data_IF_726000018723
#
_entry.id   IF_726000018723
#
_cell.length_a   1.000
_cell.length_b   1.000
_cell.length_c   1.000
_cell.angle_alpha   90.00
_cell.angle_beta   90.00
_cell.angle_gamma   90.00
#
_symmetry.space_group_name_H-M   'P 1'
#
loop_
_entity.id
_entity.type
_entity.pdbx_description
1 polymer ?
#
# COMPACT_ATOMS: atom_id res chain seq x y z
N UNK A 1 53.30 -32.42 -18.45
CA UNK A 1 51.86 -32.57 -19.50
C UNK A 1 50.69 -32.19 -18.45
N UNK A 2 50.27 -31.11 -18.24
CA UNK A 2 49.94 -30.84 -17.16
C UNK A 2 48.37 -30.59 -17.49
N UNK A 3 47.68 -31.17 -17.04
CA UNK A 3 45.82 -31.32 -17.63
C UNK A 3 45.50 -30.75 -16.66
N UNK A 4 45.07 -29.49 -16.82
CA UNK A 4 44.21 -28.32 -15.95
C UNK A 4 42.87 -28.36 -16.67
N UNK A 5 42.19 -29.63 -15.73
CA UNK A 5 40.29 -29.75 -15.92
C UNK A 5 40.65 -27.83 -15.07
N UNK A 6 39.43 -27.38 -15.98
CA UNK A 6 38.89 -26.08 -15.51
C UNK A 6 37.95 -26.61 -14.94
N UNK A 7 38.12 -25.87 -13.84
CA UNK A 7 36.48 -26.28 -12.80
C UNK A 7 35.62 -25.01 -13.08
N UNK A 8 34.84 -25.59 -13.80
CA UNK A 8 33.86 -24.68 -14.06
C UNK A 8 32.73 -24.45 -12.99
N UNK A 9 32.56 -23.28 -12.93
CA UNK A 9 32.32 -22.88 -11.27
C UNK A 9 30.28 -22.37 -12.17
N UNK A 10 29.71 -23.11 -11.42
CA UNK A 10 28.46 -23.43 -11.34
C UNK A 10 27.83 -22.50 -10.64
N UNK A 11 26.78 -21.36 -11.68
CA UNK A 11 26.18 -19.72 -10.89
C UNK A 11 25.59 -20.34 -9.64
N UNK A 12 25.66 -20.07 -8.17
CA UNK A 12 25.28 -20.55 -6.80
C UNK A 12 23.90 -20.25 -7.04
N UNK A 13 22.71 -21.58 -6.91
CA UNK A 13 21.54 -21.67 -6.48
C UNK A 13 20.87 -20.65 -5.59
N UNK A 14 21.34 -19.58 -5.11
CA UNK A 14 20.35 -18.48 -4.58
C UNK A 14 20.52 -17.47 -6.06
N UNK A 15 20.68 -17.17 -6.87
CA UNK A 15 21.15 -16.68 -7.83
C UNK A 15 19.45 -16.75 -8.50
N UNK A 16 18.97 -17.88 -8.48
CA UNK A 16 17.67 -18.13 -9.84
C UNK A 16 16.46 -18.03 -8.52
N UNK A 17 16.56 -18.22 -7.42
CA UNK A 17 15.55 -17.69 -6.55
C UNK A 17 14.93 -16.16 -6.51
N UNK A 18 16.43 -15.46 -6.32
CA UNK A 18 16.10 -13.97 -6.79
C UNK A 18 15.68 -13.68 -7.86
N UNK A 19 16.07 -14.22 -8.92
CA UNK A 19 15.10 -14.30 -10.56
C UNK A 19 14.04 -14.57 -10.60
N UNK A 20 13.71 -15.90 -9.91
CA UNK A 20 12.02 -16.06 -9.84
C UNK A 20 11.56 -15.19 -9.68
N UNK A 21 11.71 -14.92 -7.66
CA UNK A 21 11.12 -13.59 -7.26
C UNK A 21 10.86 -12.46 -7.61
N UNK A 22 11.87 -11.93 -8.73
CA UNK A 22 11.81 -10.62 -9.31
C UNK A 22 10.65 -11.08 -10.46
N UNK A 23 10.74 -11.95 -11.66
CA UNK A 23 9.81 -12.44 -12.52
C UNK A 23 8.42 -12.55 -11.77
N UNK A 24 8.19 -13.04 -10.06
CA UNK A 24 7.04 -12.89 -10.24
C UNK A 24 6.38 -11.32 -9.90
N UNK A 25 7.32 -10.75 -8.88
CA UNK A 25 7.02 -9.46 -8.75
C UNK A 25 6.24 -8.92 -10.09
N UNK A 26 7.17 -8.87 -11.35
CA UNK A 26 7.60 -8.19 -12.64
C UNK A 26 5.51 -8.52 -12.55
N UNK A 27 5.43 -10.26 -12.87
CA UNK A 27 4.39 -10.32 -13.44
C UNK A 27 3.11 -10.06 -12.30
N UNK A 28 2.99 -10.11 -11.21
CA UNK A 28 1.83 -8.96 -10.51
C UNK A 28 2.04 -7.33 -10.55
N UNK A 29 2.55 -7.42 -11.49
CA UNK A 29 2.29 -5.65 -12.37
C UNK A 29 3.61 -4.91 -11.17
N UNK A 30 4.16 -5.71 -10.51
CA UNK A 30 5.38 -4.74 -10.04
C UNK A 30 5.29 -4.21 -8.82
N UNK A 31 3.59 -4.88 -8.17
CA UNK A 31 3.73 -4.81 -6.58
C UNK A 31 3.02 -6.12 -5.70
N UNK A 32 3.72 -6.24 -4.98
CA UNK A 32 3.28 -7.82 -4.33
C UNK A 32 3.03 -8.01 -2.57
N UNK A 33 2.54 -7.93 -1.81
CA UNK A 33 2.11 -7.95 -0.64
C UNK A 33 2.74 -9.28 -0.10
N UNK A 34 3.44 -8.92 0.87
CA UNK A 34 4.42 -9.32 1.70
C UNK A 34 4.20 -10.82 1.72
N UNK A 35 2.86 -11.51 2.30
CA UNK A 35 2.51 -12.83 2.38
C UNK A 35 2.67 -13.86 1.17
N UNK A 36 2.43 -13.17 0.48
CA UNK A 36 2.35 -13.87 -1.15
C UNK A 36 3.65 -14.32 -1.59
N UNK A 37 4.54 -12.70 -1.43
CA UNK A 37 6.37 -13.21 -1.85
C UNK A 37 6.83 -13.93 -1.03
N UNK A 38 6.05 -14.39 0.60
CA UNK A 38 6.79 -15.23 1.64
C UNK A 38 6.45 -17.05 0.81
N UNK A 39 4.59 -16.87 0.51
CA UNK A 39 4.25 -17.96 -0.31
C UNK A 39 4.96 -18.52 -1.51
N UNK A 40 5.40 -17.74 -2.36
CA UNK A 40 6.26 -17.69 -3.61
C UNK A 40 7.54 -18.28 -3.27
N UNK A 41 8.11 -17.05 -2.40
CA UNK A 41 9.85 -18.00 -1.84
C UNK A 41 9.76 -19.42 -1.29
N UNK A 42 8.67 -19.94 0.01
CA UNK A 42 8.77 -21.19 0.30
C UNK A 42 8.50 -21.85 -1.24
N UNK A 43 7.21 -22.00 -1.99
CA UNK A 43 7.45 -22.74 -3.01
C UNK A 43 8.67 -23.02 -3.94
N UNK A 44 8.97 -21.55 -4.47
CA UNK A 44 10.40 -22.08 -4.72
C UNK A 44 11.73 -23.13 -3.94
N UNK A 45 11.56 -22.88 -2.33
CA UNK A 45 12.14 -23.60 -1.85
C UNK A 45 11.97 -24.94 -1.32
N UNK A 46 10.76 -25.87 -1.54
CA UNK A 46 10.25 -26.45 -1.82
C UNK A 46 10.48 -27.20 -2.97
N UNK A 47 10.31 -26.46 -4.49
CA UNK A 47 10.94 -27.06 -5.35
C UNK A 47 12.41 -27.51 -5.52
N UNK A 48 13.11 -26.65 -4.96
CA UNK A 48 14.74 -27.02 -4.85
C UNK A 48 14.93 -27.48 -3.60
N UNK A 49 13.92 -28.16 -3.13
CA UNK A 49 14.61 -29.58 -2.21
C UNK A 49 15.31 -29.12 -0.67
N UNK A 50 14.88 -27.42 -0.71
CA UNK A 50 15.63 -26.68 0.39
C UNK A 50 15.01 -26.47 1.59
N UNK A 51 13.06 -26.87 1.59
CA UNK A 51 12.47 -26.36 2.36
C UNK A 51 13.02 -26.39 3.60
N UNK A 52 13.05 -25.50 4.91
CA UNK A 52 12.64 -26.21 6.18
C UNK A 52 11.69 -26.01 6.86
N UNK A 53 10.31 -26.80 7.30
CA UNK A 53 9.42 -26.77 7.96
C UNK A 53 9.34 -26.50 9.40
N UNK A 54 10.82 -26.30 10.00
CA UNK A 54 10.80 -25.62 11.49
C UNK A 54 11.28 -24.18 11.38
N UNK A 55 11.22 -23.80 10.22
CA UNK A 55 11.41 -22.20 9.90
C UNK A 55 10.35 -21.52 10.59
N UNK A 56 10.68 -20.21 11.93
CA UNK A 56 9.55 -19.40 12.24
C UNK A 56 9.31 -18.39 10.67
N UNK A 57 7.92 -17.72 10.88
CA UNK A 57 7.49 -16.34 10.48
C UNK A 57 9.01 -15.57 10.14
N UNK A 58 9.60 -15.12 11.03
CA UNK A 58 10.10 -14.16 11.20
C UNK A 58 11.88 -14.77 10.05
N UNK A 59 12.12 -15.47 10.25
CA UNK A 59 13.10 -16.70 9.62
C UNK A 59 12.68 -16.11 8.09
N UNK A 60 11.49 -17.04 7.39
CA UNK A 60 11.37 -16.64 6.20
C UNK A 60 11.05 -15.14 5.73
N UNK A 61 10.95 -13.82 6.54
CA UNK A 61 10.95 -12.90 6.33
C UNK A 61 12.42 -12.14 5.99
N UNK A 62 13.35 -12.74 6.60
CA UNK A 62 14.87 -12.44 6.97
C UNK A 62 15.58 -13.20 5.67
N UNK A 63 15.00 -14.04 4.82
CA UNK A 63 15.65 -15.04 3.92
C UNK A 63 14.93 -13.92 2.87
N UNK A 64 13.82 -13.57 2.81
CA UNK A 64 13.11 -12.55 1.64
C UNK A 64 14.02 -11.28 1.29
N UNK A 65 13.94 -10.82 2.99
CA UNK A 65 14.57 -9.55 2.68
C UNK A 65 16.49 -9.75 2.22
N UNK A 66 16.92 -10.73 2.35
CA UNK A 66 18.24 -11.14 2.11
C UNK A 66 18.11 -11.64 0.65
N UNK A 67 17.00 -12.25 -0.54
CA UNK A 67 16.64 -12.15 -1.75
C UNK A 67 16.66 -10.65 -2.19
N UNK A 68 15.39 -10.17 -2.17
CA UNK A 68 15.37 -8.94 -2.00
C UNK A 68 16.20 -7.86 -2.58
N UNK A 69 17.71 -7.57 -1.42
CA UNK A 69 18.82 -6.91 -1.57
C UNK A 69 19.85 -7.50 -2.34
N UNK A 70 19.55 -8.77 -2.47
CA UNK A 70 20.31 -9.29 -3.74
C UNK A 70 19.90 -8.85 -5.62
N UNK A 71 18.43 -8.64 -5.26
CA UNK A 71 17.89 -8.51 -6.12
C UNK A 71 18.24 -6.89 -6.57
N UNK A 72 18.12 -5.93 -4.99
CA UNK A 72 18.46 -4.25 -5.17
C UNK A 72 19.92 -4.21 -5.94
N UNK A 73 20.66 -4.87 -5.74
CA UNK A 73 21.87 -5.01 -6.19
C UNK A 73 22.18 -4.62 -7.38
N UNK A 74 21.57 -5.71 -7.99
CA UNK A 74 21.60 -5.73 -9.88
C UNK A 74 20.70 -4.80 -9.95
N UNK A 75 19.32 -4.45 -9.42
CA UNK A 75 18.46 -3.88 -10.28
C UNK A 75 18.82 -1.71 -10.08
N UNK A 76 19.64 -1.43 -8.95
CA UNK A 76 20.25 -0.12 -8.97
C UNK A 76 20.94 0.18 -9.81
N UNK A 77 21.41 -0.67 -10.78
CA UNK A 77 22.51 -0.66 -11.95
C UNK A 77 21.76 0.07 -13.11
N UNK A 78 20.78 -0.25 -13.09
CA UNK A 78 19.31 -0.02 -14.12
C UNK A 78 18.72 0.99 -13.45
N UNK A 79 18.90 1.50 -12.30
CA UNK A 79 18.01 2.89 -12.34
C UNK A 79 16.24 2.50 -11.62
N UNK A 80 16.72 0.78 -10.89
CA UNK A 80 15.51 0.35 -10.64
C UNK A 80 15.77 -0.10 -8.84
N UNK A 81 14.24 -0.08 -8.22
CA UNK A 81 14.72 -0.62 -7.28
C UNK A 81 13.32 -1.40 -6.44
N UNK A 82 13.44 -2.19 -5.58
CA UNK A 82 11.93 -2.77 -4.95
C UNK A 82 11.94 -2.61 -3.72
N UNK A 83 11.11 -1.07 -3.37
CA UNK A 83 10.89 -0.97 -2.45
C UNK A 83 9.79 -1.61 -1.09
N UNK A 84 9.59 -1.56 0.43
CA UNK A 84 8.98 -2.12 1.55
C UNK A 84 8.31 -0.63 1.59
N UNK A 85 7.05 -0.50 1.39
CA UNK A 85 6.05 0.05 1.71
C UNK A 85 4.85 -0.18 2.72
N UNK A 86 4.21 0.37 3.53
CA UNK A 86 2.95 0.09 4.20
C UNK A 86 2.02 0.68 3.75
N UNK A 87 0.59 -0.31 3.70
CA UNK A 87 -0.65 0.69 2.94
C UNK A 87 -1.22 1.15 4.41
N UNK A 88 -1.93 2.27 3.99
CA UNK A 88 -2.65 3.32 4.93
C UNK A 88 -3.84 2.62 5.48
N UNK A 89 -4.35 1.48 4.82
CA UNK A 89 -5.73 1.22 5.74
C UNK A 89 -5.21 0.35 6.71
N UNK A 90 -4.05 -0.16 6.96
CA UNK A 90 -3.99 -0.79 8.04
C UNK A 90 -3.98 -2.71 7.50
N UNK A 91 -2.89 -3.11 8.93
CA UNK A 91 -2.62 -4.39 8.54
C UNK A 91 -4.26 -5.46 9.14
N UNK A 92 -5.37 -5.20 9.77
CA UNK A 92 -6.08 -6.02 9.04
C UNK A 92 -7.53 -5.79 8.39
N UNK A 93 -7.12 -4.51 7.77
CA UNK A 93 -7.93 -4.34 6.41
C UNK A 93 -7.13 -5.01 5.21
N UNK A 94 -6.44 -4.65 5.22
CA UNK A 94 -5.25 -5.49 3.93
C UNK A 94 -5.34 -7.08 3.45
N UNK A 95 -5.01 -7.68 5.28
CA UNK A 95 -5.33 -8.97 5.19
C UNK A 95 -6.65 -9.62 4.92
N UNK A 96 -7.76 -8.47 5.37
CA UNK A 96 -9.13 -9.16 5.07
C UNK A 96 -9.09 -9.04 3.16
N UNK A 97 -8.59 -7.87 2.72
CA UNK A 97 -9.08 -7.76 1.37
C UNK A 97 -7.72 -8.84 0.59
N UNK A 98 -6.80 -9.59 1.13
CA UNK A 98 -6.10 -10.68 0.41
C UNK A 98 -6.75 -11.95 0.92
N UNK A 99 -7.19 -12.02 1.76
CA UNK A 99 -7.62 -13.40 1.97
C UNK A 99 -9.01 -13.98 1.10
N UNK A 100 -9.32 -12.62 0.38
CA UNK A 100 -10.60 -12.50 -0.72
C UNK A 100 -9.80 -13.32 -1.83
N UNK A 101 -8.56 -13.03 -1.74
CA UNK A 101 -7.39 -12.88 -3.42
C UNK A 101 -6.61 -14.66 -3.06
N UNK A 102 -6.46 -14.80 -1.85
CA UNK A 102 -5.42 -15.76 -1.44
C UNK A 102 -5.65 -17.22 -1.19
N UNK A 103 -7.15 -16.83 -1.17
CA UNK A 103 -8.05 -18.08 -0.40
C UNK A 103 -7.42 -19.56 -1.28
N UNK A 104 -7.02 -19.67 -2.08
CA UNK A 104 -6.86 -20.78 -2.63
C UNK A 104 -5.33 -21.48 -2.36
N UNK A 105 -4.33 -20.39 -1.55
CA UNK A 105 -3.33 -20.77 -1.37
C UNK A 105 -3.06 -21.85 -0.11
N UNK A 106 -3.91 -21.01 1.17
CA UNK A 106 -4.24 -21.38 2.12
C UNK A 106 -4.44 -23.13 2.63
N UNK A 107 -5.68 -23.51 1.44
CA UNK A 107 -6.19 -24.82 1.82
C UNK A 107 -4.94 -26.00 0.35
N UNK A 108 -4.08 -25.19 -0.05
CA UNK A 108 -3.06 -26.04 -0.96
C UNK A 108 -1.98 -26.39 0.24
N UNK A 109 -1.41 -25.78 0.75
CA UNK A 109 -0.48 -26.04 2.39
C UNK A 109 -1.05 -27.58 2.75
N UNK A 110 -1.79 -28.44 2.58
CA UNK A 110 -1.88 -29.61 2.93
C UNK A 110 -1.20 -30.00 1.84
N UNK A 111 0.15 -31.01 2.38
CA UNK A 111 0.99 -31.84 1.57
C UNK A 111 0.19 -32.52 1.24
N UNK A 112 0.18 -32.59 -0.24
CA UNK A 112 -0.43 -33.82 -1.00
C UNK A 112 1.19 -34.35 -1.28
N UNK A 113 0.83 -35.56 0.32
CA UNK A 113 1.63 -36.90 0.57
C UNK A 113 1.16 -37.56 -0.12
N UNK A 114 1.26 -38.16 -1.39
CA UNK A 114 1.09 -39.94 -1.17
C UNK A 114 1.96 -40.62 -1.10
N UNK A 115 1.94 -40.93 0.07
CA UNK A 115 3.23 -42.20 0.81
C UNK A 115 2.53 -42.13 2.13
N UNK A 116 2.20 -43.04 3.24
CA UNK A 116 2.03 -43.12 4.10
C UNK A 116 3.53 -42.44 4.90
N UNK A 117 3.32 -41.73 6.31
CA UNK A 117 3.40 -41.42 7.50
C UNK A 117 3.60 -40.01 7.85
N UNK A 118 2.58 -40.48 9.30
CA UNK A 118 2.16 -39.48 10.40
C UNK A 118 3.36 -38.74 10.71
N UNK A 119 3.46 -36.97 9.91
CA UNK A 119 3.99 -35.99 10.57
C UNK A 119 3.77 -34.98 10.92
N UNK A 120 3.24 -34.72 12.02
CA UNK A 120 2.06 -33.84 12.49
C UNK A 120 3.19 -32.00 11.79
N UNK A 121 2.69 -32.00 10.69
CA UNK A 121 3.16 -30.38 10.25
C UNK A 121 1.66 -29.56 9.87
N UNK A 122 1.55 -28.73 11.04
CA UNK A 122 0.91 -27.57 11.44
C UNK A 122 0.62 -26.78 10.49
N UNK A 123 -0.36 -26.15 9.43
CA UNK A 123 0.13 -25.59 9.07
C UNK A 123 0.60 -23.98 9.23
N UNK A 124 1.29 -24.00 8.66
CA UNK A 124 2.23 -22.76 8.59
C UNK A 124 1.37 -20.84 8.75
N UNK A 125 0.76 -20.47 9.89
CA UNK A 125 -0.40 -18.97 9.61
C UNK A 125 0.91 -18.01 9.31
N UNK A 126 0.56 -17.31 8.74
CA UNK A 126 1.52 -16.39 8.40
C UNK A 126 0.34 -14.95 8.93
N UNK A 127 1.39 -14.04 9.82
CA UNK A 127 0.96 -13.05 10.41
C UNK A 127 0.19 -11.97 9.67
N UNK A 128 -0.61 -11.21 10.09
CA UNK A 128 -1.41 -9.90 9.29
C UNK A 128 -0.26 -8.82 9.12
N UNK A 129 -0.23 -8.45 7.73
CA UNK A 129 0.87 -7.62 7.21
C UNK A 129 0.00 -7.06 5.92
N UNK A 130 0.43 -4.72 6.25
CA UNK A 130 0.06 -4.44 5.58
C UNK A 130 1.47 -4.16 4.18
N UNK A 131 2.01 -4.76 4.03
CA UNK A 131 3.21 -4.50 3.68
C UNK A 131 3.45 -4.82 1.82
N UNK A 132 3.77 -4.39 1.24
CA UNK A 132 3.99 -4.41 -0.02
C UNK A 132 4.81 -4.51 -0.73
N UNK A 133 5.63 -5.07 -1.53
CA UNK A 133 7.04 -5.04 -2.30
C UNK A 133 6.44 -4.07 -3.72
N UNK A 134 7.16 -3.47 -4.12
CA UNK A 134 6.82 -2.59 -5.18
C UNK A 134 8.21 -1.95 -5.81
N UNK A 135 8.02 -2.47 -7.17
CA UNK A 135 8.86 -2.25 -7.90
C UNK A 135 8.61 -1.17 -8.60
N UNK A 136 10.03 -0.01 -8.08
CA UNK A 136 9.87 1.46 -8.92
C UNK A 136 11.35 1.59 -9.84
N UNK A 137 11.23 2.79 -10.34
CA UNK A 137 12.19 3.34 -11.49
C UNK A 137 12.48 4.60 -10.14
N UNK A 138 13.88 4.22 -10.30
CA UNK A 138 14.59 5.08 -9.57
C UNK A 138 15.51 7.15 -10.40
N UNK A 139 15.33 6.57 -11.67
CA UNK A 139 16.26 7.18 -13.57
C UNK A 139 15.41 8.49 -13.57
N UNK A 140 13.86 8.05 -13.48
CA UNK A 140 13.25 8.97 -14.22
C UNK A 140 12.70 10.11 -12.97
N UNK A 141 12.48 11.13 -13.67
CA UNK A 141 11.89 12.21 -12.84
C UNK A 141 10.54 12.31 -12.45
N UNK A 142 9.74 13.06 -11.79
CA UNK A 142 8.28 12.67 -11.36
C UNK A 142 7.02 12.52 -12.89
N UNK A 143 7.53 13.23 -13.37
CA UNK A 143 6.89 13.61 -15.01
C UNK A 143 7.49 12.41 -16.07
N UNK A 144 8.54 11.94 -15.65
CA UNK A 144 8.47 11.17 -16.71
C UNK A 144 8.69 9.69 -16.65
N UNK A 145 8.14 9.78 -15.84
CA UNK A 145 7.53 7.99 -15.69
C UNK A 145 6.12 7.77 -16.00
N UNK A 146 4.92 8.72 -16.30
CA UNK A 146 3.91 8.41 -17.17
C UNK A 146 4.14 8.57 -18.56
N UNK A 147 5.65 9.67 -18.94
CA UNK A 147 5.72 9.42 -20.08
C UNK A 147 6.33 8.90 -21.30
N UNK A 148 6.69 7.70 -20.66
CA UNK A 148 7.66 6.34 -21.03
C UNK A 148 6.28 5.59 -21.69
N UNK A 149 4.95 5.61 -20.91
CA UNK A 149 3.83 4.72 -21.47
C UNK A 149 2.88 5.46 -21.85
N UNK A 150 2.16 6.80 -21.63
CA UNK A 150 1.07 7.04 -21.95
C UNK A 150 1.19 8.75 -22.77
N UNK A 151 0.74 9.14 -23.88
CA UNK A 151 0.99 10.34 -24.80
C UNK A 151 0.40 11.50 -23.77
N UNK A 152 1.07 12.78 -24.09
CA UNK A 152 0.80 13.75 -23.59
C UNK A 152 -0.90 14.12 -23.19
N UNK A 153 -1.61 14.19 -23.68
CA UNK A 153 -3.06 14.16 -23.70
C UNK A 153 -3.35 13.17 -22.29
N UNK A 154 -3.27 12.13 -22.79
CA UNK A 154 -3.47 11.52 -21.35
C UNK A 154 -2.78 11.57 -20.11
N UNK A 155 -1.13 12.05 -20.09
CA UNK A 155 -0.41 12.48 -19.37
C UNK A 155 -1.36 13.83 -18.88
N UNK A 156 -1.38 14.46 -19.29
CA UNK A 156 -2.19 16.08 -18.72
C UNK A 156 -3.20 15.36 -18.07
N UNK A 157 -4.03 14.40 -18.45
CA UNK A 157 -5.47 13.96 -17.50
C UNK A 157 -4.82 13.34 -16.71
N UNK A 158 -4.03 12.51 -16.47
CA UNK A 158 -3.57 11.93 -15.38
C UNK A 158 -3.06 13.00 -14.48
N UNK A 159 -2.18 14.04 -14.76
CA UNK A 159 -2.21 14.94 -13.66
C UNK A 159 -3.45 15.68 -13.12
N UNK A 160 -4.60 15.98 -13.88
CA UNK A 160 -5.85 16.61 -13.75
C UNK A 160 -6.16 15.78 -12.66
N UNK A 161 -6.83 14.61 -13.01
CA UNK A 161 -7.42 13.49 -12.39
C UNK A 161 -7.35 13.44 -11.01
N UNK A 162 -4.98 13.55 -10.97
CA UNK A 162 -4.54 13.32 -9.47
C UNK A 162 -5.16 14.63 -8.20
N UNK A 163 -5.26 15.54 -9.10
CA UNK A 163 -5.35 16.81 -8.94
C UNK A 163 -7.08 16.85 -8.05
N UNK A 164 -7.78 16.16 -8.77
CA UNK A 164 -9.25 16.29 -8.47
C UNK A 164 -9.25 15.29 -7.21
N UNK A 165 -8.69 14.20 -7.17
CA UNK A 165 -8.44 13.62 -6.15
C UNK A 165 -7.93 14.11 -5.03
N UNK A 166 -6.82 15.30 -5.05
CA UNK A 166 -6.51 16.01 -3.75
C UNK A 166 -7.22 16.98 -3.46
N UNK A 167 -7.98 17.48 -4.40
CA UNK A 167 -9.31 19.19 -3.93
C UNK A 167 -10.13 17.81 -3.20
N UNK A 168 -10.48 16.53 -3.83
CA UNK A 168 -11.85 16.13 -3.14
C UNK A 168 -11.40 15.23 -1.91
N UNK A 169 -10.42 15.40 -1.56
CA UNK A 169 -9.56 14.71 -0.21
C UNK A 169 -9.52 16.12 1.40
N UNK A 170 -8.85 16.97 0.86
CA UNK A 170 -9.46 18.28 1.77
C UNK A 170 -10.54 18.40 2.11
N UNK A 171 -11.63 18.20 1.16
CA UNK A 171 -12.99 18.51 1.55
C UNK A 171 -13.44 17.75 2.87
N UNK A 172 -14.29 18.51 3.44
CA UNK A 172 -14.94 17.77 5.14
C UNK A 172 -16.13 17.41 4.62
N UNK A 173 -16.69 16.16 4.68
CA UNK A 173 -17.86 16.16 4.41
C UNK A 173 -18.56 15.61 5.86
N UNK A 174 -19.53 16.43 5.83
CA UNK A 174 -20.79 16.58 7.14
C UNK A 174 -21.68 15.26 7.06
N UNK A 175 -21.36 14.07 6.93
CA UNK A 175 -22.88 13.12 6.63
C UNK A 175 -22.07 11.56 7.17
N UNK A 176 -22.80 10.97 7.81
CA UNK A 176 -22.92 9.53 7.64
C UNK A 176 -22.02 8.41 7.04
N UNK A 177 -20.58 8.53 6.98
CA UNK A 177 -19.51 7.67 6.12
C UNK A 177 -20.11 5.95 5.95
N UNK A 178 -20.74 5.67 4.85
CA UNK A 178 -20.62 4.50 4.56
C UNK A 178 -19.79 2.94 5.67
N UNK A 179 -20.51 2.50 6.13
CA UNK A 179 -20.42 1.34 6.91
C UNK A 179 -20.24 0.55 6.06
N UNK A 180 -20.09 0.37 4.80
CA UNK A 180 -18.94 -0.69 3.55
C UNK A 180 -17.85 -0.43 3.45
N UNK A 181 -17.49 0.64 3.91
CA UNK A 181 -16.07 1.29 4.10
C UNK A 181 -15.39 0.52 4.74
N UNK A 182 -14.14 -0.37 4.65
CA UNK A 182 -13.14 -0.96 5.19
C UNK A 182 -12.64 -0.19 6.58
N UNK A 183 -12.00 1.24 6.07
CA UNK A 183 -11.50 2.06 6.80
C UNK A 183 -12.51 2.38 8.00
N UNK A 184 -13.63 2.71 7.63
CA UNK A 184 -14.55 3.13 8.46
C UNK A 184 -14.69 2.43 9.64
N UNK A 185 -15.05 1.01 9.37
CA UNK A 185 -14.71 -0.60 10.18
C UNK A 185 -14.05 -0.58 11.12
N UNK A 186 -13.00 -0.13 10.75
CA UNK A 186 -11.55 -0.74 11.30
C UNK A 186 -11.30 0.23 12.16
N UNK A 187 -11.45 1.45 11.96
CA UNK A 187 -11.24 2.96 12.97
C UNK A 187 -12.68 2.81 14.29
N UNK A 188 -13.49 2.67 13.62
CA UNK A 188 -14.70 2.05 15.30
C UNK A 188 -14.11 0.62 15.92
N UNK A 189 -13.85 -0.13 15.21
CA UNK A 189 -13.10 -1.03 16.16
C UNK A 189 -11.72 -0.87 16.59
N UNK A 190 -10.70 -0.37 16.69
CA UNK A 190 -9.85 0.64 17.12
C UNK A 190 -10.15 1.20 18.15
N UNK A 191 -11.46 2.28 18.01
CA UNK A 191 -11.93 3.32 18.97
C UNK A 191 -12.56 2.80 19.98
N UNK A 192 -13.62 1.35 20.07
CA UNK A 192 -14.29 0.42 21.11
C UNK A 192 -13.00 -0.19 21.81
N UNK A 193 -12.14 -0.39 21.39
CA UNK A 193 -11.09 -1.05 21.93
C UNK A 193 -10.31 -0.02 22.35
N UNK A 194 -10.31 1.10 22.51
CA UNK A 194 -9.36 1.99 23.13
C UNK A 194 -10.46 2.85 24.35
N UNK A 195 -11.60 2.78 24.06
CA UNK A 195 -12.51 3.28 25.20
C UNK A 195 -12.96 2.32 25.84
N UNK A 196 -13.34 1.22 25.63
CA UNK A 196 -14.33 0.02 26.12
C UNK A 196 -15.64 0.72 26.08
N UNK A 197 -15.74 1.66 25.49
CA UNK A 197 -17.36 1.64 25.19
C UNK A 197 -17.56 1.15 23.62
N UNK A 198 -18.39 0.46 23.71
CA UNK A 198 -19.27 -0.51 22.54
C UNK A 198 -20.39 1.04 22.16
N UNK A 199 -21.10 1.54 22.79
CA UNK A 199 -21.94 2.84 22.43
C UNK A 199 -21.26 3.86 21.70
N UNK A 200 -19.97 4.21 21.47
CA UNK A 200 -19.94 5.43 20.95
C UNK A 200 -20.60 5.71 19.79
N UNK A 201 -20.62 7.08 19.84
CA UNK A 201 -21.14 7.69 18.28
C UNK A 201 -20.45 7.50 17.53
N UNK A 202 -20.34 7.17 16.37
CA UNK A 202 -19.55 7.45 15.21
C UNK A 202 -19.56 9.11 14.57
N UNK A 203 -18.27 9.15 14.25
CA UNK A 203 -17.88 10.50 13.52
C UNK A 203 -18.90 10.72 12.47
N UNK A 204 -19.43 12.09 12.15
CA UNK A 204 -20.06 12.38 10.76
C UNK A 204 -19.31 13.02 10.22
N UNK A 205 -18.11 12.86 10.22
CA UNK A 205 -17.23 13.70 9.33
C UNK A 205 -16.18 12.72 8.76
N UNK A 206 -16.12 12.73 7.33
CA UNK A 206 -15.10 12.12 6.81
C UNK A 206 -14.93 12.78 5.78
N UNK A 207 -13.31 12.35 4.63
CA UNK A 207 -13.20 13.15 3.58
C UNK A 207 -12.57 11.87 2.45
N UNK A 208 -12.69 11.80 1.27
CA UNK A 208 -12.33 10.58 0.64
C UNK A 208 -11.43 11.43 -0.85
N UNK A 209 -10.48 10.71 -0.70
CA UNK A 209 -9.35 11.05 -1.88
C UNK A 209 -10.12 10.37 -3.26
N UNK A 210 -11.03 10.21 -3.03
CA UNK A 210 -11.97 9.50 -4.44
C UNK A 210 -12.64 10.34 -5.03
N UNK A 211 -13.05 10.42 -6.40
CA UNK A 211 -13.81 10.90 -7.68
C UNK A 211 -14.32 9.76 -8.66
N UNK A 212 -16.00 10.28 -8.35
CA UNK A 212 -16.87 9.71 -9.28
C UNK A 212 -16.29 9.99 -10.94
N UNK A 213 -16.67 8.78 -11.82
CA UNK A 213 -16.15 8.62 -13.18
C UNK A 213 -17.10 10.00 -13.95
N UNK A 214 -17.80 9.82 -13.79
CA UNK A 214 -18.76 11.40 -14.10
C UNK A 214 -18.18 12.46 -14.19
N UNK A 215 -17.09 12.90 -13.16
CA UNK A 215 -16.45 14.08 -12.73
C UNK A 215 -15.51 14.10 -13.37
N UNK A 216 -14.96 12.80 -13.85
CA UNK A 216 -13.63 12.49 -14.09
C UNK A 216 -13.99 12.87 -15.95
N UNK A 217 -14.78 12.65 -16.48
CA UNK A 217 -15.21 12.72 -17.74
C UNK A 217 -15.22 14.28 -18.18
N UNK A 218 -15.19 15.17 -17.55
CA UNK A 218 -15.43 16.76 -17.53
C UNK A 218 -14.07 16.78 -18.02
N UNK A 219 -12.94 15.89 -18.13
CA UNK A 219 -11.65 16.71 -18.49
C UNK A 219 -12.12 16.91 -20.39
N UNK A 220 -11.75 17.84 -20.91
CA UNK A 220 -11.48 18.45 -22.20
C UNK A 220 -11.02 18.04 -23.03
N UNK A 221 -9.48 17.74 -22.82
CA UNK A 221 -8.31 16.94 -23.80
C UNK A 221 -8.31 15.64 -24.16
N UNK A 222 -9.64 14.79 -23.93
CA UNK A 222 -9.88 13.92 -24.30
C UNK A 222 -11.39 13.19 -24.31
N UNK A 223 -12.43 12.42 -25.29
CA UNK A 223 -13.60 11.81 -25.24
C UNK A 223 -13.64 11.15 -24.08
N UNK A 224 -15.10 11.02 -23.89
CA UNK A 224 -15.76 10.24 -22.65
C UNK A 224 -15.09 8.43 -22.29
N UNK A 225 -15.34 8.18 -24.21
CA UNK A 225 -14.62 7.01 -24.21
C UNK A 225 -13.08 6.36 -24.15
N UNK A 226 -12.36 7.75 -24.48
CA UNK A 226 -10.88 7.50 -24.36
C UNK A 226 -10.68 7.32 -22.39
N UNK A 227 -11.32 8.50 -21.80
CA UNK A 227 -11.33 8.70 -20.51
C UNK A 227 -11.50 6.94 -20.03
N UNK A 228 -12.58 6.72 -20.37
CA UNK A 228 -13.31 5.50 -19.69
C UNK A 228 -11.98 3.96 -19.82
N UNK A 229 -11.57 3.90 -20.99
CA UNK A 229 -10.86 3.12 -21.29
C UNK A 229 -9.25 3.59 -20.89
N UNK A 230 -8.62 4.75 -20.88
CA UNK A 230 -7.52 5.34 -19.98
C UNK A 230 -7.65 4.82 -18.30
N UNK A 231 -8.91 5.25 -17.38
CA UNK A 231 -9.08 4.94 -16.27
C UNK A 231 -9.08 3.33 -16.02
N UNK A 232 -9.56 2.34 -17.26
CA UNK A 232 -9.54 1.13 -16.78
C UNK A 232 -8.05 0.69 -16.77
N UNK A 233 -7.50 1.15 -17.79
CA UNK A 233 -5.64 0.99 -17.95
C UNK A 233 -4.86 1.32 -17.13
N UNK A 234 -5.33 2.38 -16.43
CA UNK A 234 -5.01 3.06 -15.22
C UNK A 234 -5.06 1.85 -13.75
N UNK A 235 -5.71 1.64 -13.68
CA UNK A 235 -6.23 0.27 -12.85
C UNK A 235 -5.53 -0.75 -12.69
N UNK A 236 -5.25 -1.17 -14.01
CA UNK A 236 -4.61 -2.23 -14.25
C UNK A 236 -3.61 -2.67 -14.39
N UNK A 237 -2.75 -0.97 -14.43
CA UNK A 237 -1.36 -0.66 -14.14
C UNK A 237 -0.44 -0.31 -12.52
N UNK A 238 -1.99 -0.33 -11.63
CA UNK A 238 -1.74 0.12 -10.59
C UNK A 238 -1.54 1.55 -10.27
N UNK A 239 -2.02 2.76 -10.76
CA UNK A 239 -1.82 3.45 -11.09
C UNK A 239 -2.86 4.43 -10.04
N UNK A 240 -4.16 4.14 -10.54
CA UNK A 240 -5.47 4.16 -9.77
C UNK A 240 -6.07 2.75 -9.09
N UNK A 241 -6.95 2.92 -8.26
CA UNK A 241 -7.94 1.78 -8.17
C UNK A 241 -9.54 1.94 -8.08
N UNK A 242 -10.29 1.44 -8.26
CA UNK A 242 -11.99 1.63 -8.64
C UNK A 242 -12.48 1.10 -7.69
N UNK A 243 -13.34 2.08 -6.65
CA UNK A 243 -14.43 1.72 -5.60
C UNK A 243 -15.69 0.95 -6.11
N UNK A 244 -15.96 -0.06 -5.47
CA UNK A 244 -17.64 -0.74 -5.90
C UNK A 244 -18.51 0.57 -6.42
N UNK A 245 -18.62 1.59 -6.06
CA UNK A 245 -19.55 2.37 -5.76
C UNK A 245 -19.10 3.63 -7.47
N UNK A 246 -18.32 3.13 -7.99
CA UNK A 246 -17.26 3.82 -9.52
C UNK A 246 -16.32 4.95 -9.72
N UNK A 247 -16.43 5.42 -8.18
CA UNK A 247 -15.30 6.20 -7.77
C UNK A 247 -13.73 6.07 -7.99
N UNK A 248 -12.70 6.41 -9.01
CA UNK A 248 -11.81 6.20 -8.70
C UNK A 248 -10.74 6.85 -7.52
N UNK A 249 -9.40 6.91 -7.43
CA UNK A 249 -8.37 7.25 -6.32
C UNK A 249 -7.21 6.88 -6.84
N UNK A 250 -6.04 7.11 -6.21
CA UNK A 250 -4.93 6.68 -6.43
C UNK A 250 -4.37 5.52 -5.79
N UNK A 251 -3.50 4.33 -6.37
CA UNK A 251 -3.33 3.19 -5.54
C UNK A 251 -1.95 2.94 -5.26
N UNK A 252 -1.13 1.87 -4.93
CA UNK A 252 0.16 2.11 -3.91
C UNK A 252 1.76 2.72 -4.84
N UNK A 253 1.29 1.90 -5.85
CA UNK A 253 2.26 2.23 -7.03
C UNK A 253 2.84 4.02 -7.31
N UNK A 254 1.27 4.24 -7.46
CA UNK A 254 1.13 5.81 -7.44
C UNK A 254 1.75 6.78 -6.68
N UNK A 255 1.45 5.84 -5.35
CA UNK A 255 2.39 6.68 -3.68
C UNK A 255 3.38 6.44 -3.73
N UNK A 256 3.84 4.87 -4.26
CA UNK A 256 5.24 5.00 -4.10
C UNK A 256 6.36 6.04 -4.98
N UNK A 257 5.68 5.99 -6.31
CA UNK A 257 6.40 6.37 -7.19
C UNK A 257 6.33 8.00 -7.13
N UNK A 258 4.78 8.61 -6.88
CA UNK A 258 5.11 10.04 -7.12
C UNK A 258 5.00 10.66 -5.42
N UNK A 259 5.61 9.93 -4.67
CA UNK A 259 5.15 10.38 -3.09
C UNK A 259 5.94 11.86 -2.88
N UNK A 260 6.84 12.46 -3.43
CA UNK A 260 7.39 13.83 -3.55
C UNK A 260 6.75 14.52 -3.90
N UNK A 261 6.74 13.95 -5.53
CA UNK A 261 5.77 15.17 -6.04
C UNK A 261 4.17 15.55 -5.53
N UNK A 262 3.52 14.53 -5.22
CA UNK A 262 2.69 14.79 -4.36
C UNK A 262 2.28 15.61 -3.22
N UNK A 263 3.59 15.57 -2.45
CA UNK A 263 3.83 16.04 -1.08
C UNK A 263 4.23 17.55 -1.89
N UNK A 264 5.34 17.76 -2.33
CA UNK A 264 5.60 19.11 -2.93
C UNK A 264 4.65 19.94 -3.24
N UNK A 265 3.87 18.96 -4.78
CA UNK A 265 2.99 19.82 -5.21
C UNK A 265 1.31 20.20 -4.71
N UNK A 266 0.80 19.28 -3.66
CA UNK A 266 -0.56 19.55 -3.41
C UNK A 266 -0.86 19.80 -2.00
N UNK A 267 0.84 20.10 -1.19
CA UNK A 267 0.94 20.27 0.46
C UNK A 267 0.41 18.94 0.61
N UNK A 268 0.49 18.11 0.95
CA UNK A 268 -0.22 16.94 1.32
C UNK A 268 -0.03 16.28 2.48
N UNK A 269 -0.58 16.03 3.23
CA UNK A 269 -0.59 15.48 5.38
C UNK A 269 0.66 14.15 4.86
N UNK A 270 1.66 14.38 5.58
CA UNK A 270 2.40 13.12 6.08
C UNK A 270 1.57 12.54 7.66
N UNK A 271 1.67 11.56 7.66
CA UNK A 271 1.11 10.53 9.21
C UNK A 271 2.26 11.02 9.91
N UNK A 272 1.69 11.73 11.40
CA UNK A 272 2.55 11.86 12.75
C UNK A 272 3.26 11.10 13.23
N UNK A 273 2.96 9.75 12.44
CA UNK A 273 3.61 8.46 13.52
C UNK A 273 4.80 8.26 12.52
N UNK A 274 4.66 7.88 11.44
CA UNK A 274 5.76 7.23 10.55
C UNK A 274 6.11 8.63 8.92
N UNK A 275 6.17 9.73 9.28
CA UNK A 275 6.09 10.76 8.45
C UNK A 275 5.80 9.81 6.58
N UNK A 276 5.33 9.15 6.28
CA UNK A 276 4.56 9.01 4.94
C UNK A 276 3.51 9.72 4.42
N UNK A 277 3.86 9.66 3.26
CA UNK A 277 2.16 10.61 2.67
C UNK A 277 0.74 9.88 3.07
N UNK A 278 0.10 10.70 3.77
CA UNK A 278 -1.11 10.01 4.59
C UNK A 278 -2.95 10.83 3.40
N UNK A 279 -3.39 9.56 2.62
CA UNK A 279 -4.29 9.96 1.92
C UNK A 279 -5.93 9.05 2.78
N UNK A 280 -5.21 7.89 3.75
CA UNK A 280 -6.35 6.99 4.34
C UNK A 280 -5.98 6.82 5.68
N UNK A 281 -7.16 6.68 6.33
CA UNK A 281 -7.03 6.75 7.98
C UNK A 281 -7.54 8.13 8.62
N UNK A 282 -6.91 8.30 9.56
CA UNK A 282 -7.68 9.27 10.03
C UNK A 282 -7.05 10.63 10.49
N UNK A 283 -7.89 11.76 10.51
CA UNK A 283 -7.13 13.23 10.59
C UNK A 283 -7.94 13.94 11.76
N UNK A 284 -7.46 14.98 12.25
CA UNK A 284 -8.03 16.12 13.46
C UNK A 284 -9.37 16.69 12.84
N UNK A 285 -10.26 16.49 13.40
CA UNK A 285 -11.40 17.33 12.95
C UNK A 285 -11.81 18.60 13.55
N UNK A 286 -10.85 18.96 14.41
CA UNK A 286 -10.79 20.52 15.44
C UNK A 286 -10.13 21.21 14.45
N UNK A 287 -10.65 22.69 14.21
CA UNK A 287 -10.63 23.85 13.29
C UNK A 287 -9.03 24.22 13.59
N UNK A 288 -9.30 24.27 15.05
CA UNK A 288 -7.88 24.99 15.26
C UNK A 288 -6.42 24.13 15.32
N UNK A 289 -6.65 22.66 14.45
CA UNK A 289 -5.49 22.16 13.98
C UNK A 289 -5.18 22.97 12.57
N UNK A 290 -5.62 23.41 12.04
CA UNK A 290 -5.61 24.07 11.05
C UNK A 290 -4.91 25.53 11.37
N UNK A 291 -3.69 25.45 11.10
CA UNK A 291 -2.75 27.01 11.38
C UNK A 291 -2.63 27.75 10.19
N UNK A 292 -3.41 29.24 10.45
CA UNK A 292 -3.27 29.77 9.09
C UNK A 292 -1.96 30.38 9.81
N UNK A 293 -0.54 30.55 9.02
CA UNK A 293 0.67 31.48 9.99
C UNK A 293 0.26 32.60 9.21
N UNK A 294 -0.19 33.71 10.22
CA UNK A 294 -0.19 35.45 9.76
C UNK A 294 0.91 35.78 8.94
N UNK A 295 1.94 35.11 9.42
CA UNK A 295 3.38 35.92 8.88
C UNK A 295 3.54 35.76 7.29
N UNK A 296 3.08 34.63 7.19
CA UNK A 296 3.64 33.83 5.92
C UNK A 296 2.32 33.76 4.97
N UNK A 297 1.33 33.55 5.46
CA UNK A 297 -0.23 32.92 4.78
C UNK A 297 -0.25 31.64 4.28
N UNK A 298 0.93 30.72 4.77
CA UNK A 298 0.25 29.92 4.78
C UNK A 298 -0.27 28.98 5.84
N UNK A 299 -1.49 27.94 4.80
CA UNK A 299 -2.35 27.32 5.95
C UNK A 299 -1.60 25.49 6.58
N UNK A 300 -1.05 25.70 7.90
CA UNK A 300 -0.92 24.06 7.66
C UNK A 300 -1.94 23.42 7.85
N UNK A 301 -1.50 22.20 7.26
CA UNK A 301 -2.50 21.02 6.79
C UNK A 301 -3.05 20.48 8.65
N UNK A 302 -4.28 20.42 9.15
CA UNK A 302 -4.75 19.26 10.08
C UNK A 302 -4.08 18.13 10.21
N UNK A 303 -3.21 17.75 11.37
CA UNK A 303 -2.99 16.33 12.00
C UNK A 303 -3.55 15.19 11.22
N UNK A 304 -2.80 14.13 10.60
CA UNK A 304 -3.02 12.66 9.68
C UNK A 304 -2.60 11.46 10.19
N UNK A 305 -2.86 10.31 10.40
CA UNK A 305 -2.65 9.40 11.16
C UNK A 305 -3.22 8.09 10.40
N UNK A 306 -1.98 7.58 9.59
CA UNK A 306 -2.75 5.90 8.73
C UNK A 306 -3.36 5.36 9.97
N UNK A 307 -3.67 3.97 9.16
CA UNK A 307 -5.08 3.24 10.58
C UNK A 307 -4.28 2.48 11.22
N UNK A 308 -3.16 1.94 11.33
CA UNK A 308 -2.34 1.62 12.49
C UNK A 308 -1.47 2.48 13.04
N UNK A 309 -0.82 3.39 12.59
CA UNK A 309 -0.63 4.59 13.16
C UNK A 309 -1.19 5.26 14.51
N UNK A 310 -2.82 5.46 13.92
CA UNK A 310 -3.91 6.01 14.73
C UNK A 310 -4.37 5.05 16.16
N UNK A 311 -4.25 3.76 15.75
CA UNK A 311 -4.06 2.67 16.46
C UNK A 311 -3.17 2.82 17.51
N UNK A 312 -1.76 2.92 17.54
CA UNK A 312 -0.48 2.69 18.30
C UNK A 312 -0.98 4.20 18.67
N UNK A 313 -0.88 5.50 18.37
CA UNK A 313 -1.44 7.05 19.33
C UNK A 313 -2.22 6.80 19.95
N UNK A 314 -3.25 6.34 19.56
CA UNK A 314 -4.36 6.31 20.98
C UNK A 314 -4.55 5.48 21.85
N UNK A 315 -3.37 4.11 21.35
CA UNK A 315 -3.33 3.26 22.86
C UNK A 315 -2.39 3.48 23.57
N UNK A 316 -1.40 4.14 23.42
CA UNK A 316 0.15 4.08 23.60
C UNK A 316 0.75 5.52 23.57
N UNK A 317 -0.13 6.44 23.14
CA UNK A 317 0.79 7.78 22.81
C UNK A 317 0.18 8.74 23.74
N UNK A 318 -1.56 9.05 22.82
CA UNK A 318 -2.09 10.02 23.60
C UNK A 318 -3.84 9.68 22.93
N UNK A 319 -4.55 10.30 23.37
CA UNK A 319 -5.95 10.10 23.14
C UNK A 319 -6.51 11.85 22.52
N UNK A 320 -5.36 12.80 22.34
CA UNK A 320 -5.26 14.08 22.08
C UNK A 320 -4.92 14.12 21.29
N UNK A 321 -4.95 15.17 20.15
CA UNK A 321 -4.44 15.67 19.10
C UNK A 321 -3.01 16.56 19.85
N UNK A 322 -2.13 16.31 19.34
CA UNK A 322 -0.69 16.84 19.65
C UNK A 322 -0.39 18.23 19.23
N UNK A 323 -1.24 18.45 18.50
CA UNK A 323 -1.13 20.22 18.08
C UNK A 323 -2.31 21.25 18.68
N UNK A 324 -3.28 20.55 18.37
CA UNK A 324 -4.24 21.66 19.30
C UNK A 324 -4.92 21.00 20.40
N UNK A 325 -4.54 19.83 20.82
CA UNK A 325 -4.92 19.10 22.06
C UNK A 325 -6.82 18.86 22.10
N UNK A 326 -7.08 18.64 20.96
CA UNK A 326 -8.67 17.87 20.85
C UNK A 326 -8.54 16.33 20.85
N UNK A 327 -9.52 16.04 21.42
CA UNK A 327 -9.84 14.62 21.91
C UNK A 327 -9.96 13.96 20.27
N UNK A 328 -9.41 12.99 19.61
CA UNK A 328 -9.45 12.43 18.47
C UNK A 328 -10.61 11.80 18.76
N UNK A 329 -11.14 10.93 19.83
CA UNK A 329 -11.83 9.90 19.82
C UNK A 329 -13.19 10.44 19.55
N UNK A 330 -13.24 11.92 19.43
CA UNK A 330 -14.92 12.58 19.87
C UNK A 330 -14.82 13.22 18.45
N UNK A 331 -13.41 14.04 18.40
CA UNK A 331 -13.47 14.97 16.91
C UNK A 331 -12.52 14.57 16.09
N UNK A 332 -12.67 13.22 15.58
CA UNK A 332 -12.19 12.70 14.37
C UNK A 332 -12.77 12.47 13.24
N UNK A 333 -12.00 13.03 12.17
CA UNK A 333 -12.47 12.54 10.90
C UNK A 333 -12.10 11.24 9.82
N UNK A 334 -12.93 10.60 9.49
CA UNK A 334 -12.38 9.40 8.95
C UNK A 334 -12.13 10.04 7.39
N UNK A 335 -10.73 9.59 7.07
CA UNK A 335 -10.11 9.93 5.47
C UNK A 335 -9.88 8.31 4.79
N UNK A 336 -11.01 8.24 3.84
CA UNK A 336 -11.49 7.16 3.00
C UNK A 336 -10.93 6.88 1.55
#
# INVERSE_FOLDING_TARGET
MEENEEQVSTPATGDATAKYLLQYILSARGICHENALILALMRLETDASRFNGKWSTQQWIDKLNGCINAINVKLNLLGYKIIRINHGIGRNAVALRNKQNLGPFEENTEIGGHGNSFTDSQPMILPESNRFFVYINLASTEETKLATRFNQNEIEFIKWAIEQFMINGEAVIEDMASDTSVIVREINRILVAATDDSNFTKWRKFSTFTVGSTALLQFEGLTATEIEDLLLRLCEYKWFYRTKEGKFGIDLRCIAELEEYLTSMYNLNTCQNCHKLAIQGVRCGNESCRKEDEETGESSPPQIWHVDCFKHYITHVSKNCDRCGSLLITEGVYVL
#
